data_IF_594683483280
#
_entry.id   IF_594683483280
#
_cell.length_a   1.000
_cell.length_b   1.000
_cell.length_c   1.000
_cell.angle_alpha   90.00
_cell.angle_beta   90.00
_cell.angle_gamma   90.00
#
_symmetry.space_group_name_H-M   'P 1'
#
loop_
_entity.id
_entity.type
_entity.pdbx_description
1 polymer ?
#
# COMPACT_ATOMS: atom_id res chain seq x y z
N UNK A 1 4.50 10.25 -20.08
CA UNK A 1 3.88 10.27 -19.02
C UNK A 1 3.94 9.27 -17.32
N UNK A 2 4.72 9.64 -16.65
CA UNK A 2 4.00 8.38 -15.75
C UNK A 2 2.95 8.54 -15.17
N UNK A 3 1.47 8.09 -15.31
CA UNK A 3 0.40 8.03 -14.71
C UNK A 3 0.90 8.02 -12.97
N UNK A 4 0.10 8.43 -12.47
CA UNK A 4 0.92 8.50 -10.87
C UNK A 4 0.16 7.25 -10.39
N UNK A 5 0.67 5.89 -10.05
CA UNK A 5 -0.02 5.26 -9.68
C UNK A 5 -1.02 5.31 -8.15
N UNK A 6 -1.46 3.87 -7.90
CA UNK A 6 -2.15 4.26 -6.59
C UNK A 6 -0.88 4.45 -5.19
N UNK A 7 0.13 3.92 -5.38
CA UNK A 7 1.09 4.02 -4.59
C UNK A 7 2.16 5.15 -4.63
N UNK A 8 1.96 5.67 -5.67
CA UNK A 8 2.79 7.11 -5.97
C UNK A 8 1.77 8.64 -5.12
N UNK A 9 0.34 8.16 -5.24
CA UNK A 9 -0.21 9.30 -4.20
C UNK A 9 -0.61 9.29 -2.98
N UNK A 10 0.57 9.92 -2.67
CA UNK A 10 0.98 10.23 -1.29
C UNK A 10 -0.51 10.15 -0.43
N UNK A 11 -1.54 10.62 -0.30
CA UNK A 11 -3.10 10.40 0.06
C UNK A 11 -3.39 8.71 0.05
N UNK A 12 -2.84 8.31 -0.73
CA UNK A 12 -3.15 6.97 -0.72
C UNK A 12 -2.40 6.13 0.21
N UNK A 13 -1.08 6.23 0.57
CA UNK A 13 -0.47 5.54 1.09
C UNK A 13 0.09 6.10 3.01
N UNK A 14 -0.45 7.52 2.74
CA UNK A 14 -0.19 8.20 4.40
C UNK A 14 -0.88 7.64 5.32
N UNK A 15 -2.22 6.94 5.26
CA UNK A 15 -2.88 6.53 6.45
C UNK A 15 -2.21 4.91 6.49
N UNK A 16 -1.36 4.54 5.81
CA UNK A 16 -1.06 3.43 6.58
C UNK A 16 0.55 3.39 7.35
N UNK A 17 0.84 4.26 7.58
CA UNK A 17 1.87 4.82 8.32
C UNK A 17 1.58 5.78 9.27
N UNK A 18 2.48 5.51 10.51
CA UNK A 18 1.94 5.90 11.90
C UNK A 18 1.96 7.58 12.14
N UNK A 19 2.96 8.20 10.98
CA UNK A 19 3.11 9.81 11.03
C UNK A 19 3.64 10.06 9.69
N UNK A 20 3.61 11.30 9.89
CA UNK A 20 3.43 12.41 8.15
C UNK A 20 5.04 11.77 7.50
N UNK A 21 5.98 11.03 8.53
CA UNK A 21 7.39 11.50 7.82
C UNK A 21 7.53 9.77 6.66
N UNK A 22 6.20 9.17 7.07
CA UNK A 22 6.29 7.82 6.42
C UNK A 22 7.26 6.55 6.02
N UNK A 23 8.06 6.84 7.37
CA UNK A 23 8.91 5.91 7.62
C UNK A 23 8.76 4.77 8.23
N UNK A 24 7.59 4.54 9.01
CA UNK A 24 7.43 3.45 10.11
C UNK A 24 5.63 3.21 9.73
N UNK A 25 5.77 1.72 9.50
CA UNK A 25 4.48 1.20 8.65
C UNK A 25 3.11 1.22 10.15
N UNK A 26 2.34 1.42 10.06
CA UNK A 26 1.15 1.00 11.17
C UNK A 26 1.64 -0.61 11.51
N UNK A 27 0.88 -1.14 12.40
CA UNK A 27 1.04 -2.55 12.68
C UNK A 27 0.36 -3.62 11.85
N UNK A 28 0.07 -4.48 11.63
CA UNK A 28 -0.15 -5.31 10.72
C UNK A 28 -1.94 -5.36 10.82
N UNK A 29 -2.55 -5.33 12.01
CA UNK A 29 -3.52 -5.01 12.16
C UNK A 29 -4.66 -3.96 11.97
N UNK A 30 -3.46 -3.21 12.24
CA UNK A 30 -3.85 -1.49 11.85
C UNK A 30 -3.88 -1.47 10.01
N UNK A 31 -2.85 -1.27 9.88
CA UNK A 31 -2.28 -1.66 8.51
C UNK A 31 -3.89 -2.49 7.47
N UNK A 32 -4.60 -3.87 7.99
CA UNK A 32 -5.21 -4.29 7.37
C UNK A 32 -6.49 -4.02 7.58
N UNK A 33 -7.00 -2.61 8.44
CA UNK A 33 -7.97 -2.06 8.79
C UNK A 33 -8.09 -1.13 7.54
N UNK A 34 -6.92 -0.14 7.90
CA UNK A 34 -6.69 0.59 6.53
C UNK A 34 -6.75 -0.15 5.32
N UNK A 35 -6.07 -1.09 5.06
CA UNK A 35 -6.53 -1.46 3.66
C UNK A 35 -7.95 -1.56 3.33
N UNK A 36 -8.50 -2.56 4.07
CA UNK A 36 -9.87 -2.95 4.42
C UNK A 36 -10.93 -1.95 3.91
N UNK A 37 -10.05 -0.96 5.04
CA UNK A 37 -11.22 0.42 4.71
C UNK A 37 -11.49 1.54 3.23
N UNK A 38 -10.31 0.70 2.10
CA UNK A 38 -10.52 1.17 0.96
C UNK A 38 -11.46 0.61 -0.01
N UNK A 39 -11.64 1.50 -0.91
CA UNK A 39 -12.69 0.87 -1.74
C UNK A 39 -12.15 -0.24 -2.53
N UNK A 40 -13.01 -1.42 -2.97
CA UNK A 40 -12.02 -2.82 -3.55
C UNK A 40 -11.44 -2.60 -4.75
N UNK A 41 -11.83 -1.30 -5.98
CA UNK A 41 -11.09 -1.11 -6.96
C UNK A 41 -10.16 -0.41 -6.72
N UNK A 42 -9.76 0.13 -5.12
CA UNK A 42 -8.36 0.86 -5.14
C UNK A 42 -7.34 -0.27 -4.62
N UNK A 43 -7.98 -1.05 -3.67
CA UNK A 43 -7.60 -2.49 -3.29
C UNK A 43 -6.31 -3.03 -4.51
N UNK A 44 -7.25 -3.76 -5.68
CA UNK A 44 -6.96 -4.51 -6.80
C UNK A 44 -5.61 -3.45 -7.45
N UNK A 45 -5.98 -2.61 -7.50
CA UNK A 45 -5.05 -0.99 -8.01
C UNK A 45 -3.46 -1.39 -7.24
N UNK A 46 -3.81 -1.11 -5.83
CA UNK A 46 -2.47 -0.99 -5.10
C UNK A 46 -1.74 -2.49 -5.13
N UNK A 47 -2.77 -3.53 -5.35
CA UNK A 47 -1.98 -4.88 -5.46
C UNK A 47 -1.39 -5.41 -6.73
N UNK A 48 -1.78 -4.42 -7.98
CA UNK A 48 -1.33 -4.78 -9.00
C UNK A 48 -0.36 -3.82 -8.90
N UNK A 49 0.22 -2.62 -8.09
CA UNK A 49 1.73 -1.97 -8.20
C UNK A 49 2.17 -2.91 -7.08
N UNK A 50 1.94 -3.34 -6.49
CA UNK A 50 2.69 -3.81 -5.56
C UNK A 50 3.26 -5.06 -6.00
N UNK A 51 2.82 -5.73 -7.18
CA UNK A 51 3.30 -6.71 -7.61
C UNK A 51 4.42 -6.69 -8.99
N UNK A 52 3.69 -5.03 -9.24
CA UNK A 52 5.17 -4.68 -10.44
C UNK A 52 6.22 -4.68 -10.02
N UNK A 53 7.18 -4.99 -10.49
CA UNK A 53 8.70 -5.04 -9.77
C UNK A 53 9.40 -3.37 -9.81
N UNK A 54 8.64 -2.61 -10.79
CA UNK A 54 9.31 -1.37 -11.27
C UNK A 54 8.52 -0.40 -10.43
N UNK A 55 7.38 -0.90 -10.04
CA UNK A 55 6.68 0.39 -8.95
C UNK A 55 6.68 -0.25 -7.42
N UNK A 56 6.88 -1.85 -7.20
CA UNK A 56 7.25 -1.67 -6.04
C UNK A 56 8.83 -1.10 -4.85
N UNK A 57 9.59 -0.83 -5.84
CA UNK A 57 10.89 -1.03 -5.41
C UNK A 57 10.88 0.52 -4.34
N UNK A 58 10.23 1.49 -4.71
CA UNK A 58 10.05 2.53 -3.44
C UNK A 58 9.51 2.23 -2.31
N UNK A 59 8.99 1.64 -2.68
CA UNK A 59 7.45 1.21 -1.28
C UNK A 59 7.69 -0.36 -0.88
N UNK A 60 8.93 -0.99 -1.04
CA UNK A 60 9.23 -2.64 -0.86
C UNK A 60 8.56 -2.69 0.66
N UNK A 61 9.09 -2.23 1.69
CA UNK A 61 8.28 -2.58 2.91
C UNK A 61 6.39 -2.14 2.97
N UNK A 62 6.03 -1.41 2.05
CA UNK A 62 4.80 -1.35 2.42
C UNK A 62 4.33 -2.61 1.33
N UNK A 63 4.95 -2.76 0.32
CA UNK A 63 4.57 -3.58 -0.56
C UNK A 63 4.19 -5.07 0.10
N UNK A 64 5.00 -5.26 0.92
CA UNK A 64 6.04 -6.51 2.10
C UNK A 64 4.12 -6.69 2.54
N UNK A 65 3.87 -5.95 2.77
CA UNK A 65 2.43 -5.76 3.91
C UNK A 65 1.72 -6.20 3.11
N UNK A 66 1.52 -5.58 1.76
CA UNK A 66 0.07 -5.42 1.15
C UNK A 66 0.05 -6.98 0.61
N UNK A 67 1.19 -7.71 0.02
CA UNK A 67 1.54 -9.25 -0.03
C UNK A 67 0.89 -10.27 0.81
N UNK A 68 1.48 -9.51 2.45
CA UNK A 68 0.98 -10.51 3.42
C UNK A 68 -0.29 -10.83 3.50
N UNK A 69 -1.27 -9.51 3.40
CA UNK A 69 -2.52 -9.56 3.14
C UNK A 69 -3.42 -10.54 2.41
N UNK A 70 -3.09 -10.54 0.98
CA UNK A 70 -3.07 -11.49 -0.02
C UNK A 70 -3.21 -12.80 0.13
N UNK A 71 -2.24 -13.08 0.81
CA UNK A 71 -2.36 -14.64 1.69
C UNK A 71 -3.96 -14.92 2.51
N UNK A 72 -4.35 -13.93 3.10
CA UNK A 72 -5.57 -13.83 3.89
C UNK A 72 -6.78 -14.08 3.71
N UNK A 73 -6.40 -13.84 2.45
CA UNK A 73 -7.92 -13.70 1.39
C UNK A 73 -8.89 -15.07 1.53
#
# INVERSE_FOLDING_TARGET
MAVAGAVDVVDNIVPFYTDASMKTLKSMPEFKAVFMAKPKPMREMIMRECNDAAMSKPYAEFCADVNSLRGMQ
#
